data_IF_340514931924
#
_entry.id   IF_340514931924
#
_cell.length_a   1.000
_cell.length_b   1.000
_cell.length_c   1.000
_cell.angle_alpha   90.00
_cell.angle_beta   90.00
_cell.angle_gamma   90.00
#
_symmetry.space_group_name_H-M   'P 1'
#
loop_
_entity.id
_entity.type
_entity.pdbx_description
1 polymer ?
#
# COMPACT_ATOMS: atom_id res chain seq x y z
N UNK A 1 -0.75 -8.83 1.90
CA UNK A 1 -0.51 -8.19 1.06
C UNK A 1 0.49 -8.94 0.22
N UNK A 2 0.36 -7.95 -0.73
CA UNK A 2 0.97 -8.67 -2.31
C UNK A 2 2.56 -7.95 -2.49
N UNK A 3 3.26 -8.63 -2.73
CA UNK A 3 4.59 -8.55 -2.25
C UNK A 3 5.23 -8.14 -3.42
N UNK A 4 4.90 -7.01 -4.18
CA UNK A 4 5.38 -6.54 -4.99
C UNK A 4 6.71 -6.16 -4.89
N UNK A 5 7.51 -6.22 -6.27
CA UNK A 5 9.07 -6.04 -6.26
C UNK A 5 8.91 -4.38 -6.89
N UNK A 6 9.31 -3.65 -5.99
CA UNK A 6 9.39 -2.00 -6.45
C UNK A 6 9.42 -1.67 -8.09
N UNK A 7 8.62 -0.56 -8.63
CA UNK A 7 8.87 -0.51 -9.23
C UNK A 7 9.89 0.78 -9.84
N UNK A 8 10.88 0.44 -9.80
CA UNK A 8 11.99 1.20 -9.92
C UNK A 8 12.05 1.22 -11.39
N UNK A 9 12.08 2.51 -12.14
CA UNK A 9 12.65 2.34 -13.67
C UNK A 9 13.49 1.48 -14.33
N UNK A 10 14.55 0.97 -13.39
CA UNK A 10 14.91 -0.16 -14.10
C UNK A 10 14.62 -1.43 -13.85
N UNK A 11 13.42 -1.56 -12.96
CA UNK A 11 12.52 -3.04 -13.02
C UNK A 11 11.61 -2.99 -14.10
N UNK A 12 11.16 -1.76 -14.09
CA UNK A 12 10.10 -1.61 -15.57
C UNK A 12 10.63 -2.20 -16.91
N UNK A 13 11.91 -1.94 -16.82
CA UNK A 13 12.71 -2.65 -17.92
C UNK A 13 12.76 -4.20 -18.27
N UNK A 14 12.12 -4.50 -17.29
CA UNK A 14 12.61 -6.22 -17.03
C UNK A 14 11.13 -7.70 -17.63
N UNK A 15 10.14 -6.16 -17.14
CA UNK A 15 8.91 -6.64 -18.15
C UNK A 15 8.58 -6.47 -19.78
N UNK A 16 8.58 -7.74 -20.22
CA UNK A 16 8.40 -7.43 -21.77
C UNK A 16 7.24 -6.66 -21.81
N UNK A 17 5.99 -6.61 -20.98
CA UNK A 17 4.61 -5.96 -21.44
C UNK A 17 4.08 -5.15 -20.50
N UNK A 18 4.87 -4.01 -20.54
CA UNK A 18 4.06 -2.95 -19.33
C UNK A 18 2.45 -3.47 -18.90
N UNK A 19 2.01 -3.59 -19.60
CA UNK A 19 0.26 -3.81 -19.23
C UNK A 19 -0.05 -5.06 -18.57
N UNK A 20 0.78 -6.13 -18.97
CA UNK A 20 0.51 -7.13 -17.74
C UNK A 20 1.35 -6.95 -16.97
N UNK A 21 2.11 -6.05 -16.34
CA UNK A 21 2.73 -6.01 -15.06
C UNK A 21 1.56 -5.09 -14.65
N UNK A 22 1.33 -4.57 -14.55
CA UNK A 22 -0.07 -3.81 -13.95
C UNK A 22 -1.01 -4.04 -13.96
N UNK A 23 -1.70 -5.43 -14.51
CA UNK A 23 -2.72 -6.03 -14.78
C UNK A 23 -2.50 -6.95 -13.46
N UNK A 24 -1.05 -7.69 -13.60
CA UNK A 24 -0.79 -8.79 -12.73
C UNK A 24 -0.90 -8.35 -11.29
N UNK A 25 -0.60 -6.99 -11.07
CA UNK A 25 -0.55 -6.24 -9.41
C UNK A 25 -1.91 -6.30 -9.13
N UNK A 26 -2.22 -5.53 -10.11
CA UNK A 26 -4.08 -5.20 -9.94
C UNK A 26 -4.66 -6.36 -9.42
N UNK A 27 -4.63 -7.60 -10.10
CA UNK A 27 -5.02 -8.91 -9.95
C UNK A 27 -4.51 -9.85 -8.73
N UNK A 28 -3.53 -9.89 -8.40
CA UNK A 28 -3.50 -9.93 -6.76
C UNK A 28 -3.77 -9.45 -5.81
N UNK A 29 -4.07 -8.09 -5.76
CA UNK A 29 -4.58 -7.21 -5.03
C UNK A 29 -6.25 -7.51 -5.01
N UNK A 30 -7.05 -7.63 -5.72
CA UNK A 30 -8.18 -7.89 -6.12
C UNK A 30 -8.33 -9.56 -5.21
N UNK A 31 -7.39 -10.35 -5.72
CA UNK A 31 -7.87 -12.21 -5.13
C UNK A 31 -7.30 -11.61 -3.76
N UNK A 32 -6.59 -11.12 -2.76
CA UNK A 32 -6.28 -10.81 -1.57
C UNK A 32 -6.97 -10.23 -0.80
N UNK A 33 -8.52 -9.43 -1.35
CA UNK A 33 -9.46 -8.72 -0.95
C UNK A 33 -10.61 -9.70 -1.09
N UNK A 34 -11.14 -10.50 -2.24
CA UNK A 34 -12.20 -10.95 -2.00
C UNK A 34 -11.74 -12.19 -2.05
N UNK A 35 -10.64 -12.97 -1.06
CA UNK A 35 -10.84 -13.99 -0.14
C UNK A 35 -11.36 -14.05 1.08
N UNK A 36 -10.88 -12.46 1.17
CA UNK A 36 -11.67 -11.81 2.67
C UNK A 36 -12.53 -11.85 3.16
N UNK A 37 -13.46 -11.49 2.10
CA UNK A 37 -15.13 -11.30 1.81
C UNK A 37 -15.76 -12.45 2.37
N UNK A 38 -15.74 -13.57 1.81
CA UNK A 38 -15.96 -15.30 2.77
C UNK A 38 -15.95 -14.93 3.65
N UNK A 39 -15.10 -15.05 4.56
CA UNK A 39 -15.32 -15.40 5.70
C UNK A 39 -15.71 -14.64 6.97
N UNK A 40 -15.80 -13.53 6.85
CA UNK A 40 -16.64 -12.58 7.87
C UNK A 40 -17.96 -13.06 7.99
N UNK A 41 -18.70 -13.58 7.06
CA UNK A 41 -20.51 -14.58 7.01
C UNK A 41 -20.93 -15.68 8.11
N UNK A 42 -19.45 -16.48 8.84
CA UNK A 42 -19.83 -17.81 8.66
C UNK A 42 -19.44 -17.73 10.51
N UNK A 43 -19.36 -16.50 11.10
CA UNK A 43 -19.78 -16.88 13.07
C UNK A 43 -20.19 -15.94 13.50
N UNK A 44 -20.97 -15.90 13.82
CA UNK A 44 -22.39 -14.83 14.51
C UNK A 44 -23.53 -15.84 14.78
N UNK A 45 -23.67 -16.89 16.05
CA UNK A 45 -24.76 -17.44 16.77
C UNK A 45 -24.54 -16.24 17.71
N UNK A 46 -25.88 -15.67 17.85
CA UNK A 46 -26.76 -15.68 18.54
C UNK A 46 -26.37 -14.29 20.01
N UNK A 47 -26.37 -13.37 20.60
CA UNK A 47 -26.46 -12.61 21.57
C UNK A 47 -26.98 -11.27 21.42
N UNK A 48 -28.54 -11.19 21.80
CA UNK A 48 -29.00 -10.02 21.95
C UNK A 48 -28.47 -8.48 22.41
N UNK A 49 -28.11 -7.79 21.88
CA UNK A 49 -28.46 -5.97 22.56
C UNK A 49 -28.01 -5.05 21.20
N UNK A 50 -28.65 -3.82 21.16
CA UNK A 50 -27.82 -2.44 20.53
C UNK A 50 -27.39 -2.61 18.72
N UNK A 51 -28.57 -2.03 18.02
CA UNK A 51 -28.37 -2.20 16.83
C UNK A 51 -27.82 -0.65 16.35
N UNK A 52 -26.17 -0.93 16.86
CA UNK A 52 -25.53 0.17 16.06
C UNK A 52 -25.27 -0.61 14.41
N UNK A 53 -25.95 -0.01 13.59
CA UNK A 53 -25.80 0.18 12.00
C UNK A 53 -24.09 -0.13 11.60
N UNK A 54 -23.88 -1.24 11.76
CA UNK A 54 -22.26 -1.48 11.31
C UNK A 54 -22.18 -0.97 9.69
N UNK A 55 -22.00 0.43 9.41
CA UNK A 55 -21.72 0.59 7.96
C UNK A 55 -20.45 -0.41 6.99
N UNK A 56 -21.20 -1.57 6.74
CA UNK A 56 -20.32 -2.37 5.98
C UNK A 56 -19.10 -1.84 5.00
N UNK A 57 -17.92 -2.13 6.03
CA UNK A 57 -16.99 -1.07 4.93
C UNK A 57 -16.98 -1.94 3.70
N UNK A 58 -16.87 -1.16 2.39
CA UNK A 58 -16.82 -1.69 0.81
C UNK A 58 -15.60 -1.44 0.52
N UNK A 59 -14.52 -2.63 0.30
CA UNK A 59 -13.97 -2.77 -0.13
C UNK A 59 -13.32 -2.64 -1.82
N UNK A 60 -12.29 -1.82 -2.39
CA UNK A 60 -12.53 -1.56 -3.58
C UNK A 60 -10.71 -1.30 -4.11
N UNK A 61 -10.45 -2.34 -5.08
CA UNK A 61 -8.94 -2.91 -5.54
C UNK A 61 -9.01 -1.57 -6.76
N UNK A 62 -8.37 -0.19 -7.38
CA UNK A 62 -8.22 0.20 -8.17
C UNK A 62 -6.97 0.41 -8.43
N UNK A 63 -6.55 1.21 -10.22
CA UNK A 63 -5.36 1.01 -11.25
C UNK A 63 -5.41 2.44 -11.02
N UNK A 64 -5.12 3.30 -9.94
CA UNK A 64 -5.32 4.17 -9.67
C UNK A 64 -3.32 4.81 -10.17
N UNK A 65 -2.74 4.32 -9.29
CA UNK A 65 -1.16 4.68 -9.69
C UNK A 65 -0.67 4.08 -11.42
N UNK A 66 -1.52 3.64 -12.11
CA UNK A 66 -1.31 3.38 -13.54
C UNK A 66 -2.03 4.88 -14.30
N UNK A 67 -3.60 5.09 -13.51
CA UNK A 67 -3.66 6.52 -14.17
C UNK A 67 -3.09 7.73 -13.71
N UNK A 68 -2.39 7.30 -12.67
CA UNK A 68 -1.57 8.83 -12.27
C UNK A 68 -0.38 8.59 -13.49
N UNK A 69 0.46 7.53 -13.28
CA UNK A 69 1.77 7.04 -14.66
C UNK A 69 1.13 7.81 -16.08
N UNK A 70 0.11 7.01 -16.58
CA UNK A 70 -0.91 7.93 -17.58
C UNK A 70 -0.35 9.41 -17.84
N UNK A 71 -1.75 10.09 -16.62
CA UNK A 71 -1.50 11.43 -16.57
C UNK A 71 -0.43 12.48 -16.66
N UNK A 72 0.98 11.57 -16.24
CA UNK A 72 2.61 12.23 -15.54
C UNK A 72 2.94 11.95 -17.19
N UNK A 73 3.02 10.72 -17.88
CA UNK A 73 3.09 11.09 -19.17
C UNK A 73 2.54 11.87 -20.26
N UNK A 74 1.29 12.19 -19.93
CA UNK A 74 0.79 13.27 -21.12
C UNK A 74 1.13 14.36 -20.74
N UNK A 75 1.55 14.72 -19.25
CA UNK A 75 1.66 16.35 -18.51
C UNK A 75 2.95 16.61 -19.38
N UNK A 76 3.87 15.38 -19.32
CA UNK A 76 5.24 15.68 -20.14
C UNK A 76 5.25 14.87 -21.46
N UNK A 77 4.88 15.89 -22.36
CA UNK A 77 4.95 14.70 -23.74
C UNK A 77 6.51 14.88 -24.41
N UNK A 78 7.23 15.39 -23.97
CA UNK A 78 8.97 15.61 -24.61
C UNK A 78 9.57 14.39 -23.52
N UNK A 79 8.96 13.92 -22.42
CA UNK A 79 9.82 12.78 -21.87
C UNK A 79 9.06 11.24 -22.34
N UNK A 80 10.76 10.32 -22.15
CA UNK A 80 10.45 9.37 -22.81
C UNK A 80 9.48 8.49 -21.76
N UNK A 81 8.74 7.90 -21.38
CA UNK A 81 7.36 6.86 -20.57
C UNK A 81 8.56 6.33 -19.36
N UNK A 82 9.91 6.14 -20.23
CA UNK A 82 10.90 5.25 -18.99
C UNK A 82 11.32 6.21 -18.19
N UNK A 83 11.39 6.87 -18.19
CA UNK A 83 11.77 8.01 -17.21
C UNK A 83 10.86 8.48 -16.66
N UNK A 84 9.60 8.93 -16.84
CA UNK A 84 8.56 9.01 -15.82
C UNK A 84 8.42 7.87 -14.52
N UNK A 85 8.48 9.28 -13.90
CA UNK A 85 8.55 8.72 -12.31
C UNK A 85 7.18 9.19 -11.58
N UNK A 86 6.25 8.03 -11.02
CA UNK A 86 5.46 8.63 -10.23
C UNK A 86 5.27 8.04 -8.82
N UNK A 87 5.11 8.78 -7.67
CA UNK A 87 5.37 8.59 -6.25
C UNK A 87 4.17 8.70 -5.96
N UNK A 88 3.89 8.80 -4.71
CA UNK A 88 2.47 9.15 -3.73
C UNK A 88 1.92 10.34 -4.20
N UNK A 89 3.01 11.53 -3.85
CA UNK A 89 2.31 12.43 -4.53
C UNK A 89 1.73 12.45 -5.81
N UNK A 90 1.58 12.30 -6.60
CA UNK A 90 1.38 12.38 -7.72
C UNK A 90 -0.30 11.74 -7.88
N UNK A 91 -0.39 10.38 -7.01
CA UNK A 91 -1.49 9.68 -6.79
C UNK A 91 -2.39 10.66 -5.75
N UNK A 92 -2.00 11.19 -5.03
CA UNK A 92 -2.76 11.79 -4.14
C UNK A 92 -3.22 13.10 -5.04
N UNK A 93 -2.04 13.35 -6.16
CA UNK A 93 -3.08 14.83 -6.92
C UNK A 93 -3.65 14.14 -8.18
N UNK A 94 -3.61 13.40 -8.44
CA UNK A 94 -4.85 12.63 -9.78
C UNK A 94 -6.02 12.47 -8.63
N UNK A 95 -6.24 11.73 -7.41
CA UNK A 95 -7.02 11.75 -6.49
C UNK A 95 -8.04 12.76 -6.14
N UNK A 96 -7.33 14.16 -5.92
CA UNK A 96 -8.05 15.26 -5.69
C UNK A 96 -8.74 15.81 -6.61
N UNK A 97 -8.03 15.69 -8.11
CA UNK A 97 -8.89 16.69 -9.02
C UNK A 97 -9.60 15.59 -9.81
N UNK A 98 -9.76 14.03 -9.06
CA UNK A 98 -10.72 13.25 -10.22
C UNK A 98 -11.85 13.05 -9.38
N UNK A 99 -11.53 12.90 -7.98
CA UNK A 99 -12.76 12.61 -7.15
C UNK A 99 -12.53 13.50 -5.71
N UNK A 100 -12.75 14.81 -6.13
CA UNK A 100 -12.96 16.27 -5.42
C UNK A 100 -13.56 16.30 -3.97
N UNK A 101 -14.56 15.26 -3.99
CA UNK A 101 -15.31 15.09 -2.95
C UNK A 101 -15.15 14.07 -1.95
N UNK A 102 -13.54 13.17 -2.37
CA UNK A 102 -13.18 12.42 -1.38
C UNK A 102 -12.10 12.85 -0.23
N UNK A 103 -12.35 12.41 0.74
CA UNK A 103 -11.20 12.84 1.55
C UNK A 103 -10.59 11.33 2.04
N UNK A 104 -9.15 11.53 0.94
CA UNK A 104 -8.26 10.23 1.01
C UNK A 104 -7.61 10.02 2.69
N UNK A 105 -7.50 8.96 3.08
CA UNK A 105 -6.54 8.59 4.25
C UNK A 105 -5.28 8.12 3.85
N UNK A 106 -3.89 8.02 4.05
CA UNK A 106 -3.05 7.44 4.18
C UNK A 106 -2.90 6.52 5.25
N UNK A 107 -2.62 5.49 4.74
CA UNK A 107 -2.31 4.17 5.72
C UNK A 107 -0.68 3.32 5.01
N UNK A 108 0.14 3.52 6.11
CA UNK A 108 1.62 3.42 5.97
C UNK A 108 2.07 2.07 6.84
N UNK A 109 2.74 1.44 6.63
CA UNK A 109 3.45 0.29 7.60
C UNK A 109 5.05 1.67 8.57
N UNK A 110 5.30 0.96 9.86
CA UNK A 110 6.20 1.34 9.98
C UNK A 110 7.62 1.87 9.28
N UNK A 111 8.12 1.36 8.61
CA UNK A 111 9.21 1.50 8.17
C UNK A 111 9.23 2.18 7.06
N UNK A 112 8.05 2.17 6.30
CA UNK A 112 7.25 3.37 5.41
C UNK A 112 7.07 4.90 5.99
N UNK A 113 6.49 4.77 7.02
CA UNK A 113 6.69 6.26 7.72
C UNK A 113 7.77 6.69 7.96
N UNK A 114 8.39 6.17 8.56
CA UNK A 114 10.45 6.42 9.05
C UNK A 114 10.56 7.35 7.91
N UNK A 115 10.62 6.64 6.46
CA UNK A 115 11.04 6.91 5.61
C UNK A 115 10.56 8.48 4.98
N UNK A 116 9.44 8.04 5.24
CA UNK A 116 8.38 9.53 4.94
C UNK A 116 8.84 10.63 5.99
N UNK A 117 9.25 10.17 7.43
CA UNK A 117 9.46 11.72 7.93
C UNK A 117 10.96 11.67 7.81
N UNK A 118 11.69 10.72 7.10
CA UNK A 118 13.11 11.64 6.99
C UNK A 118 13.21 12.38 5.11
N UNK A 119 12.30 12.64 4.73
CA UNK A 119 12.61 13.45 3.65
C UNK A 119 12.92 12.53 2.76
N UNK A 120 12.77 11.30 2.50
CA UNK A 120 13.48 10.27 1.29
C UNK A 120 12.38 9.99 0.07
N UNK A 121 11.15 10.29 0.57
CA UNK A 121 10.34 10.43 -0.34
C UNK A 121 10.09 11.76 -1.20
N UNK A 122 10.14 11.64 -2.78
CA UNK A 122 9.93 12.81 -3.29
C UNK A 122 8.42 13.22 -2.96
N UNK A 123 8.45 14.74 -3.06
CA UNK A 123 7.47 15.59 -2.69
C UNK A 123 6.75 15.41 -1.41
N UNK A 124 7.40 15.58 -0.33
CA UNK A 124 7.16 14.85 1.09
C UNK A 124 6.17 15.81 1.45
N UNK A 125 6.22 17.06 1.08
CA UNK A 125 5.50 18.29 1.89
C UNK A 125 4.33 18.47 1.15
N UNK A 126 4.25 17.56 0.22
CA UNK A 126 3.19 18.16 -1.00
C UNK A 126 2.09 16.65 0.00
N UNK A 127 2.99 15.80 0.03
CA UNK A 127 1.90 14.41 0.67
C UNK A 127 1.31 14.95 2.19
N UNK A 128 2.79 15.51 3.06
CA UNK A 128 1.64 15.79 4.09
C UNK A 128 1.06 16.71 4.01
N UNK A 129 0.54 18.16 3.13
CA UNK A 129 -0.48 18.56 2.96
C UNK A 129 -1.55 18.08 2.01
N UNK A 130 -2.13 17.21 1.18
CA UNK A 130 -2.91 16.57 1.04
C UNK A 130 -3.33 15.82 2.06
N UNK A 131 -3.10 14.78 3.04
CA UNK A 131 -3.48 14.03 3.93
C UNK A 131 -3.78 15.05 5.16
N UNK A 132 -3.50 16.25 5.34
CA UNK A 132 -3.26 16.75 6.57
C UNK A 132 -3.61 15.70 7.74
N UNK A 133 -2.84 15.17 8.77
CA UNK A 133 -2.99 14.33 9.36
C UNK A 133 -4.11 13.60 9.48
N UNK A 134 -4.72 13.23 8.03
CA UNK A 134 -5.05 11.52 7.65
C UNK A 134 -4.05 10.68 7.80
N UNK A 135 -3.02 10.72 8.05
CA UNK A 135 -2.20 9.67 8.21
C UNK A 135 -2.13 8.41 9.36
N UNK A 136 -2.54 7.13 9.00
CA UNK A 136 -2.41 6.17 9.64
C UNK A 136 -0.99 5.04 9.46
N UNK A 137 -0.30 4.96 10.87
CA UNK A 137 0.34 4.10 10.69
C UNK A 137 0.38 2.97 11.97
N UNK A 138 0.07 1.50 10.60
CA UNK A 138 0.18 0.27 11.32
C UNK A 138 1.48 -0.02 11.59
N UNK A 139 1.38 -0.70 13.25
CA UNK A 139 2.99 -1.22 13.56
C UNK A 139 3.21 -2.61 13.82
N UNK A 140 3.63 -3.07 13.27
CA UNK A 140 4.27 -4.70 13.96
C UNK A 140 4.31 -4.84 15.12
N UNK A 141 4.56 -6.13 15.68
CA UNK A 141 5.36 -6.11 17.19
C UNK A 141 6.92 -5.77 17.02
N UNK A 142 7.45 -5.01 18.50
CA UNK A 142 8.65 -4.70 18.32
C UNK A 142 8.82 -3.42 17.73
N UNK A 143 8.20 -2.61 16.70
CA UNK A 143 8.75 -1.61 16.02
C UNK A 143 7.69 -0.04 16.97
N UNK A 144 7.32 -0.44 17.62
CA UNK A 144 6.17 0.37 17.88
C UNK A 144 6.90 1.71 18.68
N UNK A 145 7.82 1.40 19.47
CA UNK A 145 8.17 2.70 20.30
C UNK A 145 9.41 3.54 18.90
N UNK A 146 9.78 3.60 18.36
CA UNK A 146 10.24 4.39 17.14
C UNK A 146 9.23 4.78 16.41
N UNK A 147 8.05 3.97 16.08
CA UNK A 147 7.22 4.71 15.63
C UNK A 147 6.18 6.11 16.43
N UNK A 148 6.07 5.85 17.23
CA UNK A 148 5.81 6.75 18.42
C UNK A 148 6.41 7.37 18.20
N UNK A 149 7.87 7.51 19.25
CA UNK A 149 8.75 8.88 19.10
C UNK A 149 8.85 9.55 17.75
N UNK A 150 8.51 8.63 16.43
CA UNK A 150 8.40 9.87 15.17
C UNK A 150 7.48 10.49 15.16
N UNK A 151 6.14 10.27 15.80
CA UNK A 151 4.89 10.70 15.52
C UNK A 151 4.60 12.06 16.21
N UNK A 152 5.66 11.29 17.84
CA UNK A 152 5.77 12.87 18.55
C UNK A 152 6.19 13.73 18.13
N UNK A 153 7.49 13.56 17.68
CA UNK A 153 8.37 14.36 17.15
C UNK A 153 7.80 15.30 15.80
N UNK A 154 7.15 14.57 15.08
CA UNK A 154 5.91 14.97 13.67
C UNK A 154 5.22 16.51 14.73
N UNK A 155 4.19 15.92 15.34
CA UNK A 155 3.66 16.94 15.94
C UNK A 155 4.14 18.01 16.95
N UNK A 156 5.40 17.73 17.48
CA UNK A 156 6.01 19.15 17.87
C UNK A 156 6.72 20.34 16.82
N UNK A 157 7.10 18.88 15.55
CA UNK A 157 7.53 19.84 14.46
C UNK A 157 6.48 21.00 13.79
N UNK A 158 5.12 20.24 13.81
CA UNK A 158 3.65 21.12 13.24
C UNK A 158 3.59 22.00 14.06
N UNK A 159 3.61 22.01 15.42
CA UNK A 159 3.28 23.15 16.76
C UNK A 159 4.16 24.40 16.47
N UNK A 160 5.38 24.00 16.39
CA UNK A 160 6.48 24.98 16.07
C UNK A 160 6.37 25.64 14.39
N UNK A 161 6.19 25.32 13.19
CA UNK A 161 5.97 25.89 11.99
C UNK A 161 7.13 25.16 11.33
N UNK A 162 7.19 24.29 11.67
CA UNK A 162 8.45 23.24 10.79
C UNK A 162 7.79 22.75 9.44
N UNK A 163 9.19 22.94 8.42
CA UNK A 163 9.15 22.93 7.26
C UNK A 163 8.11 21.59 6.55
N UNK A 164 8.09 20.61 7.27
CA UNK A 164 7.88 19.62 7.17
C UNK A 164 6.94 18.76 8.09
N UNK A 165 6.26 18.47 8.05
CA UNK A 165 5.29 17.98 9.46
C UNK A 165 4.28 16.66 8.72
N UNK A 166 4.07 15.36 9.26
CA UNK A 166 3.36 14.30 8.97
C UNK A 166 2.75 13.87 10.24
N UNK A 167 1.76 14.41 11.01
CA UNK A 167 1.03 14.07 12.23
C UNK A 167 0.45 12.51 11.56
N UNK A 168 0.32 11.68 12.48
CA UNK A 168 0.01 10.28 12.39
C UNK A 168 -0.83 9.78 13.50
N UNK A 169 -1.70 8.88 13.55
CA UNK A 169 -2.54 7.67 13.98
C UNK A 169 -1.67 6.71 14.25
N UNK A 170 -1.10 6.05 15.24
CA UNK A 170 -0.54 4.87 15.31
C UNK A 170 -1.39 3.76 16.31
N UNK A 171 -1.55 2.78 14.90
CA UNK A 171 -2.45 1.67 15.46
C UNK A 171 -0.92 0.50 15.59
N UNK A 172 -1.57 -0.50 16.76
CA UNK A 172 -0.81 -1.29 17.18
C UNK A 172 -1.61 -2.34 17.15
N UNK A 173 -0.82 -3.80 17.62
CA UNK A 173 -0.78 -4.74 17.75
C UNK A 173 -2.64 -5.43 16.75
N UNK A 174 -2.36 -5.13 15.42
CA UNK A 174 -3.30 -5.73 14.51
C UNK A 174 -3.45 -7.05 13.98
N UNK A 175 -3.91 -7.78 14.22
CA UNK A 175 -4.85 -9.16 14.60
C UNK A 175 -4.27 -9.75 13.03
N UNK A 176 -3.41 -10.55 12.88
CA UNK A 176 -2.60 -11.23 11.64
C UNK A 176 -1.44 -10.17 10.58
N UNK A 177 -0.98 -9.54 11.46
CA UNK A 177 0.40 -8.81 11.57
C UNK A 177 1.56 -9.45 12.21
N UNK A 178 2.10 -10.81 11.61
CA UNK A 178 3.30 -11.69 11.73
C UNK A 178 4.82 -10.89 11.21
N UNK A 179 5.49 -11.26 11.32
CA UNK A 179 7.25 -10.76 11.39
C UNK A 179 7.71 -11.21 9.77
N UNK A 180 6.85 -11.67 9.27
CA UNK A 180 7.26 -12.53 7.39
C UNK A 180 7.56 -10.52 6.70
N UNK A 181 8.57 -11.04 6.58
CA UNK A 181 9.51 -10.16 5.31
C UNK A 181 8.56 -10.08 3.84
N UNK A 182 8.53 -9.26 2.99
CA UNK A 182 7.97 -9.62 1.54
C UNK A 182 9.37 -10.20 0.64
N UNK A 183 10.47 -9.88 1.41
CA UNK A 183 11.37 -10.57 0.64
C UNK A 183 11.39 -12.13 0.93
N UNK A 184 11.03 -12.65 1.79
CA UNK A 184 10.66 -14.14 2.62
C UNK A 184 9.23 -14.75 1.05
N UNK A 185 8.47 -14.12 0.63
CA UNK A 185 7.65 -14.36 -0.16
C UNK A 185 7.81 -14.62 -1.27
N UNK A 186 9.26 -13.97 -1.75
CA UNK A 186 9.51 -13.97 -3.01
C UNK A 186 10.63 -14.39 -3.76
N UNK A 187 10.45 -15.05 -2.20
CA UNK A 187 12.49 -16.43 -2.35
C UNK A 187 11.47 -17.51 -2.35
N UNK A 188 10.66 -17.66 -1.91
CA UNK A 188 10.69 -19.20 -1.31
C UNK A 188 9.65 -19.91 -2.65
N UNK A 189 10.09 -21.35 -3.07
CA UNK A 189 9.85 -22.03 -3.61
C UNK A 189 9.23 -23.20 -3.28
N UNK A 190 8.77 -23.11 -1.84
CA UNK A 190 7.81 -24.15 -1.26
C UNK A 190 6.60 -23.36 -1.33
N UNK A 191 5.21 -24.03 -2.27
CA UNK A 191 3.80 -23.68 -2.43
C UNK A 191 3.16 -23.63 -1.02
N UNK A 192 3.17 -24.61 -0.52
CA UNK A 192 2.72 -24.53 1.17
C UNK A 192 3.06 -23.30 2.28
N UNK A 193 4.31 -22.96 1.94
CA UNK A 193 5.03 -22.04 2.53
C UNK A 193 4.47 -20.91 1.82
N UNK A 194 4.06 -20.58 0.34
CA UNK A 194 3.46 -19.25 0.05
C UNK A 194 2.29 -19.06 -0.13
N UNK A 195 1.40 -20.28 0.42
CA UNK A 195 -0.18 -20.09 0.73
C UNK A 195 0.00 -19.67 1.82
N UNK A 196 0.92 -19.53 3.18
CA UNK A 196 0.75 -19.22 4.25
C UNK A 196 0.88 -17.58 4.83
N UNK A 197 2.02 -17.52 3.41
CA UNK A 197 2.09 -16.05 3.49
C UNK A 197 1.61 -15.11 3.00
N UNK A 198 0.63 -15.32 1.84
CA UNK A 198 -0.14 -14.85 0.82
C UNK A 198 -1.23 -14.68 1.00
N UNK A 199 -1.75 -15.98 1.12
CA UNK A 199 -3.00 -16.90 1.31
C UNK A 199 -3.52 -17.73 -0.20
N UNK A 200 -4.35 -18.48 -0.05
CA UNK A 200 -4.43 -19.82 -1.09
C UNK A 200 -4.37 -19.11 -2.49
N UNK A 201 -5.12 -18.27 -2.52
CA UNK A 201 -5.66 -17.76 -3.89
C UNK A 201 -4.71 -17.25 -4.86
N UNK A 202 -3.65 -16.12 -3.75
CA UNK A 202 -2.83 -15.61 -4.09
C UNK A 202 -1.47 -16.44 -4.60
N UNK A 203 -0.98 -17.58 -3.67
CA UNK A 203 -0.69 -17.90 -4.25
C UNK A 203 -0.36 -19.14 -5.65
N UNK A 204 -1.43 -20.03 -5.66
CA UNK A 204 -2.21 -20.22 -6.75
C UNK A 204 -2.14 -19.41 -8.22
N UNK A 205 -2.36 -18.14 -8.00
CA UNK A 205 -1.75 -16.88 -8.90
C UNK A 205 -0.14 -16.85 -9.43
N UNK A 206 0.78 -16.74 -8.27
CA UNK A 206 1.90 -16.37 -8.64
C UNK A 206 2.65 -17.50 -8.87
N UNK A 207 1.86 -19.09 -8.96
CA UNK A 207 2.23 -19.81 -9.32
C UNK A 207 2.15 -20.32 -10.89
N UNK A 208 0.88 -20.13 -11.71
CA UNK A 208 0.62 -20.03 -12.23
C UNK A 208 0.86 -19.36 -13.32
N UNK A 209 1.38 -18.25 -12.86
CA UNK A 209 2.15 -16.89 -13.45
C UNK A 209 3.37 -16.84 -13.49
N UNK A 210 4.18 -17.85 -12.85
CA UNK A 210 5.25 -18.32 -12.54
C UNK A 210 6.52 -16.78 -12.56
N UNK A 211 5.63 -16.30 -11.42
CA UNK A 211 5.99 -14.93 -10.94
C UNK A 211 6.88 -15.21 -9.72
N UNK A 212 7.91 -14.40 -9.61
CA UNK A 212 9.21 -14.32 -8.26
C UNK A 212 10.25 -15.52 -8.67
N UNK A 213 9.90 -16.50 -7.23
CA UNK A 213 10.84 -17.26 -7.45
C UNK A 213 10.67 -18.93 -8.37
N UNK A 214 9.84 -18.41 -9.00
CA UNK A 214 9.00 -20.03 -10.13
C UNK A 214 9.12 -19.63 -11.35
N UNK A 215 10.00 -17.98 -11.87
CA UNK A 215 10.11 -17.85 -12.90
C UNK A 215 11.42 -18.78 -13.39
N UNK A 216 11.47 -19.58 -15.01
CA UNK A 216 12.31 -20.18 -15.33
C UNK A 216 13.27 -19.33 -15.40
N UNK A 217 14.98 -19.52 -15.32
CA UNK A 217 15.70 -18.71 -15.40
C UNK A 217 16.53 -18.49 -16.85
#
# INVERSE_FOLDING_TARGET
MPVYRHMYGEKRRRVEDEEEAWNTKLEMCRLAFSSSSSTVSSSSTVSSSSTVSSSSASIVVSDVERMAFLRQAELNPGQPKEEVRVGTADVLDYLAETEPSINFHLCLGADTYLDLCRGKWRRCSDIADAVRGRAHVITRAGFERDVTEAVEKQRALEEGGGEFSMPATVHKGVEGLGEVSSSEARQTRDVDRLRELVGPTVAEFIVERKLYSFKEK
#
